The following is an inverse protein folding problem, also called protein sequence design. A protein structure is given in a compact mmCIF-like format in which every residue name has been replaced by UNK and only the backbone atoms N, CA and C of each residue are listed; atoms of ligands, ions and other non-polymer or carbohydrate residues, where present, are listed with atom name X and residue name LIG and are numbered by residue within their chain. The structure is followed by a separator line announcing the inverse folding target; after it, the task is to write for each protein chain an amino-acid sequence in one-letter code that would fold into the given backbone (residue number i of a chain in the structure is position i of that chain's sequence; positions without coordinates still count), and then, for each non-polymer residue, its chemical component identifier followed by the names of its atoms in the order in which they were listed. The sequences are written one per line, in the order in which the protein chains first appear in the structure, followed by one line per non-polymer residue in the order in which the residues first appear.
data_IF_712009570543
#
_entry.id   IF_712009570543
#
_cell.length_a   1.000
_cell.length_b   1.000
_cell.length_c   1.000
_cell.angle_alpha   90.00
_cell.angle_beta   90.00
_cell.angle_gamma   90.00
#
_symmetry.space_group_name_H-M   'P 1'
#
loop_
_entity.id
_entity.type
_entity.pdbx_description
1 polymer ?
#
# COMPACT_ATOMS: atom_id res chain seq x y z
N UNK A 1 21.42 -13.08 -8.46
CA UNK A 1 20.96 -11.99 -6.97
C UNK A 1 20.06 -11.08 -7.94
N UNK A 2 19.10 -10.79 -7.08
CA UNK A 2 17.93 -9.48 -8.15
C UNK A 2 18.70 -8.69 -6.75
N UNK A 3 19.14 -7.26 -7.01
CA UNK A 3 19.15 -6.73 -6.31
C UNK A 3 17.89 -5.52 -6.19
N UNK A 4 17.87 -5.36 -5.06
CA UNK A 4 16.12 -4.75 -4.76
C UNK A 4 16.29 -3.48 -4.71
N UNK A 5 16.48 -2.51 -5.80
CA UNK A 5 17.05 -1.19 -5.59
C UNK A 5 15.43 -0.94 -5.05
N UNK A 6 15.19 -0.15 -4.48
CA UNK A 6 14.10 0.78 -4.29
C UNK A 6 12.89 0.56 -4.18
N UNK A 7 12.93 -0.60 -3.92
CA UNK A 7 11.43 -1.34 -3.34
C UNK A 7 10.92 -1.11 -1.87
N UNK A 8 11.31 -0.52 -1.16
CA UNK A 8 11.23 -0.55 0.49
C UNK A 8 9.74 0.14 0.76
N UNK A 9 9.46 0.65 -0.32
CA UNK A 9 8.24 1.66 -0.17
C UNK A 9 7.32 1.18 -1.50
N UNK A 10 7.43 -0.20 -2.14
CA UNK A 10 6.43 -0.61 -2.87
C UNK A 10 5.22 -1.06 -2.52
N UNK A 11 4.04 -0.76 -3.12
CA UNK A 11 2.52 -1.09 -2.58
C UNK A 11 2.32 -1.86 -4.17
N UNK A 12 1.47 -3.01 -3.95
CA UNK A 12 0.46 -3.48 -4.95
C UNK A 12 -0.72 -2.91 -5.42
N UNK A 13 -0.96 -2.19 -6.11
CA UNK A 13 -2.78 -1.53 -6.47
C UNK A 13 -3.32 -2.59 -7.28
N UNK A 14 -4.34 -3.61 -6.23
CA UNK A 14 -5.14 -4.41 -7.09
C UNK A 14 -6.53 -4.06 -7.38
N UNK A 15 -6.81 -4.18 -8.25
CA UNK A 15 -8.00 -3.76 -8.93
C UNK A 15 -8.96 -4.99 -8.68
N UNK A 16 -10.16 -4.47 -8.67
CA UNK A 16 -11.44 -5.77 -8.03
C UNK A 16 -12.23 -6.36 -9.65
N UNK A 17 -12.42 -5.10 -10.24
CA UNK A 17 -13.07 -5.14 -11.69
C UNK A 17 -13.12 -3.87 -12.72
N UNK A 18 -12.17 -4.29 -13.84
CA UNK A 18 -12.13 -3.67 -14.48
C UNK A 18 -10.90 -2.86 -14.09
N UNK A 19 -10.10 -1.54 -15.18
CA UNK A 19 -9.12 -0.71 -14.87
C UNK A 19 -8.78 0.41 -15.63
N UNK A 20 -8.36 1.22 -15.19
CA UNK A 20 -7.98 2.09 -16.25
C UNK A 20 -6.83 1.79 -16.86
N UNK A 21 -6.85 2.61 -18.42
CA UNK A 21 -5.29 2.24 -18.93
C UNK A 21 -4.59 2.64 -17.96
N UNK A 22 -3.13 1.72 -18.31
CA UNK A 22 -1.84 2.33 -17.10
C UNK A 22 -1.39 3.57 -17.62
N UNK A 23 -1.55 4.25 -18.82
CA UNK A 23 -1.05 5.57 -18.41
C UNK A 23 -2.17 6.87 -17.84
N UNK A 24 -3.22 6.34 -17.67
CA UNK A 24 -4.45 7.08 -17.10
C UNK A 24 -4.36 6.77 -15.48
N UNK A 25 -3.88 5.58 -15.10
CA UNK A 25 -3.75 5.30 -13.50
C UNK A 25 -2.51 5.83 -13.35
N UNK A 26 -1.15 6.34 -13.79
CA UNK A 26 -0.26 7.24 -13.61
C UNK A 26 -0.58 8.55 -13.28
N UNK A 27 -1.51 9.07 -14.00
CA UNK A 27 -2.16 10.58 -13.64
C UNK A 27 -3.12 10.39 -12.44
N UNK A 28 -4.00 8.96 -12.18
CA UNK A 28 -5.13 9.30 -11.27
C UNK A 28 -5.08 8.55 -10.38
N UNK A 29 -3.88 8.03 -9.89
CA UNK A 29 -3.35 7.06 -8.37
C UNK A 29 -2.69 8.33 -8.18
N UNK A 30 -1.84 9.30 -8.03
CA UNK A 30 -1.02 10.15 -7.39
C UNK A 30 -1.98 11.05 -6.70
N UNK A 31 -2.96 11.88 -7.73
CA UNK A 31 -3.82 12.73 -7.34
C UNK A 31 -4.87 12.11 -6.52
N UNK A 32 -5.72 11.17 -7.08
CA UNK A 32 -6.75 10.42 -5.94
C UNK A 32 -6.28 9.77 -4.91
N UNK A 33 -5.23 9.12 -4.86
CA UNK A 33 -5.01 8.53 -3.38
C UNK A 33 -4.47 9.88 -2.17
N UNK A 34 -4.11 11.07 -3.04
CA UNK A 34 -3.64 12.38 -2.18
C UNK A 34 -2.37 12.09 -1.95
N UNK A 35 -1.55 11.31 -2.67
CA UNK A 35 0.21 10.95 -2.47
C UNK A 35 0.96 12.71 -2.44
N UNK A 36 1.68 12.63 -1.71
CA UNK A 36 2.65 13.82 -1.56
C UNK A 36 4.11 14.03 -2.60
N UNK A 37 4.34 12.54 -2.46
CA UNK A 37 5.83 12.49 -3.08
C UNK A 37 5.56 12.34 -4.27
N UNK A 38 6.53 12.05 -5.58
CA UNK A 38 6.46 11.55 -6.72
C UNK A 38 6.54 10.20 -6.70
N UNK A 39 5.76 9.17 -7.33
CA UNK A 39 5.06 8.00 -7.20
C UNK A 39 5.91 7.36 -8.68
N UNK A 40 6.23 5.76 -8.83
CA UNK A 40 6.40 5.34 -10.39
C UNK A 40 5.69 4.18 -9.79
N UNK A 41 4.38 4.18 -11.55
CA UNK A 41 3.76 3.46 -11.73
C UNK A 41 3.82 2.07 -12.30
N UNK A 42 4.26 0.77 -12.47
CA UNK A 42 4.64 -0.07 -13.27
C UNK A 42 3.47 -0.49 -13.90
N UNK A 43 3.21 -1.34 -14.59
CA UNK A 43 2.27 -2.83 -14.41
C UNK A 43 2.78 -4.01 -14.01
N UNK A 44 2.58 -4.62 -13.34
CA UNK A 44 2.75 -5.98 -13.25
C UNK A 44 1.77 -7.31 -13.48
N UNK A 45 0.33 -6.95 -13.43
CA UNK A 45 -0.22 -7.60 -14.74
C UNK A 45 -1.72 -7.47 -14.99
N UNK A 46 -2.33 -8.48 -15.58
CA UNK A 46 -3.73 -7.67 -15.81
C UNK A 46 -5.00 -6.88 -14.94
N UNK A 47 -4.47 -7.20 -13.33
CA UNK A 47 -5.03 -6.22 -12.50
C UNK A 47 -4.62 -6.22 -11.49
N UNK A 48 -3.15 -5.85 -11.74
CA UNK A 48 -2.45 -5.85 -10.48
C UNK A 48 -1.19 -4.34 -11.51
N UNK A 49 -0.95 -3.73 -10.63
CA UNK A 49 -0.38 -2.23 -10.69
C UNK A 49 1.07 -2.27 -9.48
N UNK A 50 2.16 -1.89 -9.46
CA UNK A 50 3.03 -1.78 -8.84
C UNK A 50 3.19 -0.48 -8.66
N UNK A 51 2.90 0.33 -7.17
CA UNK A 51 3.11 1.51 -7.21
C UNK A 51 4.02 1.81 -5.87
N UNK A 52 5.39 2.47 -6.73
CA UNK A 52 6.74 2.80 -5.86
C UNK A 52 6.69 4.24 -5.31
N UNK A 53 6.50 4.47 -4.13
CA UNK A 53 6.01 5.82 -3.24
C UNK A 53 7.65 6.07 -3.40
N UNK A 54 7.63 7.41 -3.03
CA UNK A 54 9.22 8.11 -2.49
C UNK A 54 9.74 8.16 -1.18
N UNK A 55 7.80 8.81 -0.24
CA UNK A 55 8.18 9.31 1.07
C UNK A 55 7.56 7.72 1.60
N UNK A 56 7.75 7.67 3.04
CA UNK A 56 6.94 6.81 3.93
C UNK A 56 6.05 7.03 4.32
N UNK A 57 5.40 8.31 4.61
CA UNK A 57 4.61 8.87 4.51
C UNK A 57 3.10 8.13 3.76
N UNK A 58 3.69 8.43 2.34
CA UNK A 58 2.89 7.46 1.22
C UNK A 58 2.51 6.31 1.33
N UNK A 59 3.57 5.83 1.76
CA UNK A 59 3.83 4.55 1.74
C UNK A 59 2.57 4.00 2.97
N UNK A 60 2.57 4.16 3.54
CA UNK A 60 1.69 4.09 4.98
C UNK A 60 0.33 4.77 4.96
N UNK A 61 0.30 5.69 3.81
CA UNK A 61 -0.98 6.45 3.69
C UNK A 61 -1.63 5.26 2.60
N UNK A 62 -1.05 4.52 1.34
CA UNK A 62 -1.46 3.45 0.48
C UNK A 62 -2.10 2.50 1.24
N UNK A 63 -1.40 1.69 2.30
CA UNK A 63 -1.83 0.76 2.84
C UNK A 63 -2.70 0.64 4.52
N UNK A 64 -2.69 2.30 4.66
CA UNK A 64 -3.59 2.44 6.01
C UNK A 64 -5.13 2.32 5.65
N UNK A 65 -5.43 2.60 3.99
CA UNK A 65 -7.45 2.16 3.59
C UNK A 65 -7.13 1.39 3.28
N UNK A 66 -8.63 0.56 3.80
CA UNK A 66 -8.72 -0.91 3.50
C UNK A 66 -8.95 -0.85 1.59
N UNK A 67 -9.36 -0.03 0.78
CA UNK A 67 -9.67 0.55 -0.24
C UNK A 67 -9.49 1.84 -0.97
N UNK A 68 -9.22 2.34 -2.14
CA UNK A 68 -9.24 3.58 -3.17
C UNK A 68 -10.05 2.82 -4.19
N UNK A 69 -11.03 4.59 -4.18
CA UNK A 69 -11.71 4.38 -5.44
C UNK A 69 -10.95 5.20 -6.68
N UNK A 70 -10.71 4.73 -7.54
CA UNK A 70 -10.11 5.37 -8.84
C UNK A 70 -10.65 5.77 -9.55
N UNK A 71 -11.77 6.91 -9.85
CA UNK A 71 -12.55 7.69 -10.88
C UNK A 71 -11.80 7.85 -12.17
N UNK A 72 -13.25 7.25 -13.16
CA UNK A 72 -12.43 7.96 -14.28
C UNK A 72 -13.43 7.82 -15.23
N UNK A 73 -13.90 8.87 -16.05
CA UNK A 73 -14.99 9.08 -17.09
C UNK A 73 -16.37 8.61 -16.68
N UNK A 74 -17.12 8.96 -15.46
CA UNK A 74 -18.23 8.20 -14.43
C UNK A 74 -18.06 7.16 -14.16
N UNK A 75 -16.83 6.13 -14.20
CA UNK A 75 -16.64 4.82 -13.62
C UNK A 75 -15.98 4.56 -12.38
N UNK A 76 -15.94 3.84 -10.98
CA UNK A 76 -15.16 4.00 -9.92
C UNK A 76 -14.45 2.75 -10.19
N UNK A 77 -13.22 2.36 -10.06
CA UNK A 77 -12.27 1.13 -10.44
C UNK A 77 -11.94 1.21 -8.29
N UNK A 78 -12.28 0.09 -7.89
CA UNK A 78 -11.62 -0.12 -6.49
C UNK A 78 -10.51 -0.88 -6.65
N UNK A 79 -9.61 -0.44 -5.83
CA UNK A 79 -8.21 -0.64 -5.86
C UNK A 79 -7.93 -0.80 -4.58
N UNK A 80 -8.06 -2.64 -3.90
CA UNK A 80 -7.24 -2.35 -3.10
C UNK A 80 -5.60 -2.26 -3.27
N UNK A 81 -5.05 -2.14 -1.57
CA UNK A 81 -3.74 -1.86 -1.89
C UNK A 81 -3.01 -3.04 -0.98
N UNK A 82 -1.71 -4.04 -1.26
CA UNK A 82 -1.32 -4.76 -0.94
C UNK A 82 -0.18 -4.45 -0.41
N UNK A 83 0.69 -5.16 0.29
CA UNK A 83 1.92 -5.00 1.03
C UNK A 83 3.02 -5.41 -0.33
N UNK A 84 3.99 -5.29 -0.96
CA UNK A 84 5.13 -6.10 -2.01
C UNK A 84 5.40 -7.09 -0.75
N UNK A 85 5.66 -7.63 -2.05
CA UNK A 85 6.46 -9.83 -1.11
C UNK A 85 7.12 -9.81 -2.72
N UNK A 86 8.48 -10.14 -2.65
CA UNK A 86 9.43 -10.64 -4.03
C UNK A 86 9.23 -11.91 -4.24
N UNK A 87 8.04 -12.20 -3.58
CA UNK A 87 7.60 -14.01 -3.98
C UNK A 87 5.47 -13.92 -4.38
N UNK A 88 5.30 -12.38 -4.37
CA UNK A 88 4.15 -12.24 -4.56
C UNK A 88 3.83 -13.05 -6.31
N UNK A 89 2.58 -13.97 -5.98
CA UNK A 89 1.99 -14.29 -7.02
C UNK A 89 0.67 -14.00 -7.17
N UNK A 90 0.49 -12.84 -8.78
CA UNK A 90 -0.76 -12.64 -8.80
C UNK A 90 -1.87 -13.41 -9.07
N UNK A 91 -1.85 -14.70 -9.25
CA UNK A 91 -2.87 -15.83 -8.79
C UNK A 91 -3.03 -16.69 -7.95
N UNK A 92 -2.40 -15.91 -6.81
CA UNK A 92 -2.86 -16.72 -5.00
C UNK A 92 -2.80 -14.77 -4.37
N UNK A 93 -3.71 -15.49 -3.29
CA UNK A 93 -3.85 -14.33 -2.54
C UNK A 93 -3.04 -14.21 -1.79
N UNK A 94 -2.75 -13.31 -1.59
CA UNK A 94 -1.59 -12.64 -0.51
C UNK A 94 -2.01 -13.37 0.94
N UNK A 95 -1.11 -14.30 1.11
CA UNK A 95 -0.93 -14.50 2.50
C UNK A 95 -0.99 -13.16 3.85
N UNK A 96 -0.17 -11.97 3.54
CA UNK A 96 0.19 -11.03 4.40
C UNK A 96 -1.15 -10.23 4.08
N UNK A 97 -1.46 -9.49 5.35
CA UNK A 97 -2.47 -8.61 5.39
C UNK A 97 -2.29 -7.57 6.63
N UNK A 98 -2.53 -6.33 5.88
CA UNK A 98 -2.31 -4.56 7.20
C UNK A 98 -3.52 -5.40 8.11
N UNK A 99 -3.09 -5.16 9.76
CA UNK A 99 -4.30 -5.11 10.38
C UNK A 99 -4.11 -3.35 11.41
N UNK A 100 -5.27 -3.19 11.79
CA UNK A 100 -4.83 -2.08 13.22
C UNK A 100 -5.27 -2.43 14.41
N UNK A 101 -3.89 -2.30 14.80
CA UNK A 101 -4.44 -2.70 16.19
C UNK A 101 -4.36 -1.20 17.49
N UNK A 102 -5.34 -1.57 18.25
CA UNK A 102 -4.82 -0.68 19.41
C UNK A 102 -5.12 -0.84 20.82
N UNK A 103 -4.12 -0.19 21.62
CA UNK A 103 -4.03 -0.51 23.14
C UNK A 103 -4.46 0.37 24.01
N UNK A 104 -5.94 0.41 24.07
CA UNK A 104 -6.79 0.65 24.90
C UNK A 104 -6.73 1.49 26.22
N UNK A 105 -5.46 0.64 26.68
CA UNK A 105 -5.25 0.68 28.13
C UNK A 105 -3.90 0.87 28.38
N UNK A 106 -3.09 1.68 27.34
CA UNK A 106 -1.71 1.42 27.77
C UNK A 106 -1.17 2.38 28.69
N UNK A 107 -0.88 2.39 29.59
CA UNK A 107 -0.47 3.56 30.67
C UNK A 107 0.62 4.51 30.06
N UNK A 108 0.16 6.24 30.28
CA UNK A 108 1.23 7.22 29.76
C UNK A 108 2.58 7.16 29.57
N UNK A 109 3.32 6.54 30.60
CA UNK A 109 4.86 5.86 30.74
C UNK A 109 5.19 5.48 29.69
N UNK A 110 4.37 4.55 28.57
CA UNK A 110 4.57 4.02 27.33
C UNK A 110 3.82 4.49 25.91
N UNK A 111 3.39 5.69 26.05
CA UNK A 111 3.18 6.28 24.87
C UNK A 111 3.85 6.86 23.74
N UNK A 112 5.18 6.23 24.37
CA UNK A 112 6.63 6.85 23.05
C UNK A 112 6.80 5.89 22.08
N UNK A 113 6.71 6.36 20.72
CA UNK A 113 6.83 5.83 19.68
C UNK A 113 7.76 3.94 19.76
N UNK A 114 9.06 4.45 20.31
CA UNK A 114 9.42 3.38 20.46
C UNK A 114 8.74 1.88 21.49
N UNK A 115 8.64 2.63 22.01
CA UNK A 115 7.83 1.20 23.09
C UNK A 115 6.46 0.78 22.43
N UNK A 116 5.24 1.64 21.84
CA UNK A 116 4.11 1.21 21.34
C UNK A 116 5.18 0.25 20.18
N UNK A 117 5.83 0.43 18.95
CA UNK A 117 6.45 0.26 18.23
C UNK A 117 7.12 -1.14 18.50
N UNK A 118 7.68 -1.35 19.98
CA UNK A 118 8.13 -2.75 20.39
C UNK A 118 6.68 -3.49 20.90
N UNK A 119 5.64 -3.04 21.22
CA UNK A 119 4.71 -3.75 21.51
C UNK A 119 4.13 -4.50 20.40
N UNK A 120 3.73 -3.50 19.44
CA UNK A 120 3.49 -3.87 17.77
C UNK A 120 3.87 -4.99 17.45
N UNK A 121 5.84 -5.10 17.51
CA UNK A 121 6.20 -5.98 17.02
C UNK A 121 6.22 -7.33 17.46
N UNK A 122 5.58 -7.54 18.97
CA UNK A 122 4.90 -9.18 19.45
C UNK A 122 4.05 -9.36 18.16
N UNK A 123 2.81 -8.86 17.30
CA UNK A 123 1.79 -9.23 16.58
C UNK A 123 2.38 -9.18 15.25
N UNK A 124 3.49 -8.03 14.62
CA UNK A 124 4.13 -8.42 13.25
C UNK A 124 4.65 -7.35 12.81
N UNK A 125 4.95 -6.68 12.12
CA UNK A 125 6.01 -5.71 11.61
C UNK A 125 5.18 -3.86 12.23
N UNK A 126 5.46 -2.93 12.65
CA UNK A 126 4.93 -2.15 12.65
C UNK A 126 5.58 -1.62 11.02
N UNK A 127 4.41 -0.28 10.63
CA UNK A 127 4.17 0.62 10.45
C UNK A 127 4.65 2.19 10.41
#
# INVERSE_FOLDING_TARGET
MIINENLEFAVIGKFSYGWPDIQELRKLIPKQCELKGECKIGLLSNKHVLIRATLLEDYVHLLSKPAFYITQRNWSFPMRTLKWDPMFNPEEETTTTIAWISFPSLPPNFFGKEVVFSLAAAVGKPL
#
